data_IF_264323441020
#
_entry.id   IF_264323441020
#
_cell.length_a   1.000
_cell.length_b   1.000
_cell.length_c   1.000
_cell.angle_alpha   90.00
_cell.angle_beta   90.00
_cell.angle_gamma   90.00
#
_symmetry.space_group_name_H-M   'P 1'
#
loop_
_entity.id
_entity.type
_entity.pdbx_description
1 polymer ?
#
# COMPACT_ATOMS: atom_id res chain seq x y z
N UNK A 1 -10.62 1.04 -21.33
CA UNK A 1 -10.95 2.73 -20.69
C UNK A 1 -12.39 1.54 -19.62
N UNK A 2 -13.16 0.65 -19.50
CA UNK A 2 -14.01 0.25 -18.74
C UNK A 2 -13.58 -0.28 -17.28
N UNK A 3 -12.63 -1.19 -17.83
CA UNK A 3 -11.72 -1.70 -16.86
C UNK A 3 -10.86 -0.49 -15.71
N UNK A 4 -10.05 0.32 -16.55
CA UNK A 4 -9.47 1.28 -15.46
C UNK A 4 -10.77 1.86 -14.73
N UNK A 5 -11.69 2.46 -15.25
CA UNK A 5 -12.52 3.19 -14.51
C UNK A 5 -12.92 2.30 -13.56
N UNK A 6 -13.74 1.50 -13.72
CA UNK A 6 -13.75 0.10 -12.39
C UNK A 6 -13.08 0.22 -11.18
N UNK A 7 -11.81 0.03 -11.61
CA UNK A 7 -10.75 -0.69 -10.93
C UNK A 7 -10.35 0.81 -10.10
N UNK A 8 -9.94 1.58 -10.72
CA UNK A 8 -10.38 3.26 -9.62
C UNK A 8 -11.45 3.54 -8.87
N UNK A 9 -12.59 3.27 -9.65
CA UNK A 9 -13.27 3.85 -8.87
C UNK A 9 -13.57 2.85 -7.55
N UNK A 10 -13.75 1.27 -7.34
CA UNK A 10 -13.07 0.61 -6.45
C UNK A 10 -12.11 0.95 -5.35
N UNK A 11 -10.46 1.15 -6.09
CA UNK A 11 -9.94 1.69 -5.07
C UNK A 11 -9.89 2.89 -4.20
N UNK A 12 -10.48 3.77 -5.11
CA UNK A 12 -10.80 4.94 -4.07
C UNK A 12 -11.85 4.79 -2.69
N UNK A 13 -13.36 4.15 -3.50
CA UNK A 13 -13.99 3.44 -2.30
C UNK A 13 -13.51 2.63 -1.14
N UNK A 14 -12.48 1.91 -1.68
CA UNK A 14 -12.21 0.75 -0.54
C UNK A 14 -10.71 1.92 0.28
N UNK A 15 -10.38 2.61 -0.39
CA UNK A 15 -9.06 3.82 0.22
C UNK A 15 -10.23 5.09 1.69
N UNK A 16 -11.10 5.11 0.86
CA UNK A 16 -12.03 5.82 1.98
C UNK A 16 -12.35 4.93 2.91
N UNK A 17 -12.72 3.64 2.60
CA UNK A 17 -13.77 2.75 3.59
C UNK A 17 -12.40 2.64 4.84
N UNK A 18 -11.20 2.20 4.77
CA UNK A 18 -9.77 2.10 4.98
C UNK A 18 -9.88 2.94 6.22
N UNK A 19 -10.21 4.37 5.56
CA UNK A 19 -9.84 5.62 6.07
C UNK A 19 -10.96 5.87 7.37
N UNK A 20 -12.24 5.15 6.85
CA UNK A 20 -13.32 5.87 7.70
C UNK A 20 -12.77 4.73 8.84
N UNK A 21 -12.57 3.29 8.57
CA UNK A 21 -12.39 2.44 9.35
C UNK A 21 -11.47 2.79 10.49
N UNK A 22 -10.46 3.17 9.83
CA UNK A 22 -9.04 3.70 10.94
C UNK A 22 -9.55 4.41 11.83
N UNK A 23 -10.38 5.23 11.43
CA UNK A 23 -10.91 6.70 12.21
C UNK A 23 -11.70 6.43 13.54
N UNK A 24 -12.23 4.96 13.26
CA UNK A 24 -13.27 4.93 14.45
C UNK A 24 -12.62 4.01 15.65
N UNK A 25 -10.90 4.15 15.51
CA UNK A 25 -10.13 3.41 16.34
C UNK A 25 -10.11 4.82 17.46
N UNK A 26 -9.87 4.39 18.77
CA UNK A 26 -9.48 5.56 20.24
C UNK A 26 -7.50 5.96 19.48
N UNK A 27 -7.18 4.90 19.19
CA UNK A 27 -5.83 5.18 18.97
C UNK A 27 -5.58 5.33 17.65
N UNK A 28 -4.67 6.97 17.85
CA UNK A 28 -4.00 7.99 17.29
C UNK A 28 -2.96 7.03 16.31
N UNK A 29 -2.45 6.17 16.63
CA UNK A 29 -1.63 5.25 16.03
C UNK A 29 -2.19 4.37 14.70
N UNK A 30 -3.45 4.09 15.19
CA UNK A 30 -4.48 3.19 14.18
C UNK A 30 -5.13 4.12 12.80
N UNK A 31 -5.04 5.20 13.69
CA UNK A 31 -6.10 6.62 12.95
C UNK A 31 -4.88 7.44 12.00
N UNK A 32 -3.56 7.28 12.23
CA UNK A 32 -2.92 7.67 11.21
C UNK A 32 -1.90 6.57 9.93
N UNK A 33 -2.65 5.14 10.64
CA UNK A 33 -1.97 4.21 9.91
C UNK A 33 -0.42 3.92 9.66
N UNK A 34 0.06 3.94 10.60
CA UNK A 34 1.22 4.72 11.52
C UNK A 34 2.42 3.28 10.51
N UNK A 35 1.91 2.19 10.56
CA UNK A 35 2.89 1.33 9.90
C UNK A 35 3.19 1.65 7.97
N UNK A 36 1.68 2.08 7.48
CA UNK A 36 1.88 2.26 5.83
C UNK A 36 2.78 3.40 5.51
N UNK A 37 3.12 4.29 6.96
CA UNK A 37 3.67 5.32 6.83
C UNK A 37 5.33 5.25 6.79
N UNK A 38 5.75 4.12 7.49
CA UNK A 38 7.24 3.48 7.56
C UNK A 38 8.12 4.26 8.87
N UNK A 39 7.32 5.87 9.21
CA UNK A 39 8.78 6.52 9.81
C UNK A 39 7.94 6.73 11.24
N UNK A 40 6.86 7.25 11.71
CA UNK A 40 6.75 7.02 13.29
C UNK A 40 5.50 6.64 13.91
N UNK A 41 5.73 6.11 14.95
CA UNK A 41 4.23 6.15 15.90
C UNK A 41 4.08 7.49 16.26
N UNK A 42 2.65 7.43 16.40
CA UNK A 42 2.15 8.43 16.66
C UNK A 42 1.83 8.27 18.09
N UNK A 43 1.95 8.65 19.53
CA UNK A 43 2.24 8.47 21.16
C UNK A 43 0.58 10.04 21.14
N UNK A 44 0.45 9.40 22.44
CA UNK A 44 -0.21 10.69 23.22
C UNK A 44 0.18 11.81 23.52
N UNK A 45 -0.64 12.93 23.09
CA UNK A 45 0.23 13.89 23.33
C UNK A 45 0.57 14.56 22.37
N UNK A 46 0.60 14.23 20.93
CA UNK A 46 1.50 14.72 19.67
C UNK A 46 2.88 14.13 19.99
N UNK A 47 3.33 13.20 20.96
CA UNK A 47 4.91 12.66 20.94
C UNK A 47 4.90 11.73 19.62
N UNK A 48 6.24 12.18 18.74
CA UNK A 48 6.56 10.44 18.21
C UNK A 48 7.75 10.10 18.48
N UNK A 49 7.51 8.64 17.81
CA UNK A 49 8.64 7.81 18.36
C UNK A 49 9.05 7.21 16.68
N UNK A 50 10.15 6.84 16.44
CA UNK A 50 10.66 6.11 15.38
C UNK A 50 10.35 4.55 15.16
N UNK A 51 9.48 3.98 14.17
CA UNK A 51 9.25 3.06 14.13
C UNK A 51 10.35 2.34 14.09
N UNK A 52 10.74 1.42 15.00
CA UNK A 52 11.24 0.10 14.65
C UNK A 52 10.98 -1.12 15.83
N UNK A 53 11.76 -2.14 15.79
CA UNK A 53 11.92 -3.49 16.40
C UNK A 53 10.92 -2.62 17.74
N UNK A 54 11.35 -2.31 18.55
CA UNK A 54 11.34 -2.28 20.04
C UNK A 54 9.94 -1.66 20.05
N UNK A 55 9.84 -0.30 19.33
CA UNK A 55 8.73 0.37 19.42
C UNK A 55 7.54 -0.10 19.04
N UNK A 56 7.89 -0.82 18.14
CA UNK A 56 6.54 -1.74 17.65
C UNK A 56 6.05 -2.72 18.74
N UNK A 57 7.32 -3.52 18.94
CA UNK A 57 6.59 -4.23 19.75
C UNK A 57 5.80 -4.05 21.18
N UNK A 58 6.72 -2.69 21.63
CA UNK A 58 6.23 -1.97 23.10
C UNK A 58 4.68 -1.67 22.67
N UNK A 59 4.60 -1.26 21.48
CA UNK A 59 3.11 -0.88 21.08
C UNK A 59 1.80 -2.01 21.10
N UNK A 60 2.65 -2.99 20.42
CA UNK A 60 1.56 -3.84 20.61
C UNK A 60 1.43 -4.80 21.73
N UNK A 61 2.56 -4.47 22.63
CA UNK A 61 2.17 -4.93 24.37
C UNK A 61 1.37 -4.29 25.08
N UNK A 62 1.24 -2.47 24.72
CA UNK A 62 0.75 -1.51 25.59
C UNK A 62 -0.51 -1.67 25.16
N UNK A 63 -1.13 -1.86 23.88
CA UNK A 63 -2.01 -1.57 22.92
C UNK A 63 -2.57 -3.24 22.44
N UNK A 64 -3.20 -3.87 23.05
CA UNK A 64 -2.92 -5.19 22.28
C UNK A 64 -4.64 -5.02 21.53
N UNK A 65 -5.64 -4.63 22.32
CA UNK A 65 -6.91 -3.56 21.65
C UNK A 65 -7.08 -3.32 20.18
N UNK A 66 -6.14 -2.21 19.91
CA UNK A 66 -5.59 -1.33 19.24
C UNK A 66 -5.06 -2.27 17.89
N UNK A 67 -4.09 -3.15 18.36
CA UNK A 67 -3.26 -4.00 17.19
C UNK A 67 -4.38 -4.93 16.49
N UNK A 68 -5.19 -5.69 17.33
CA UNK A 68 -6.28 -6.40 16.71
C UNK A 68 -7.36 -5.60 15.73
N UNK A 69 -7.43 -4.26 16.36
CA UNK A 69 -8.21 -3.92 15.58
C UNK A 69 -7.71 -3.72 14.13
N UNK A 70 -6.52 -2.94 14.46
CA UNK A 70 -5.96 -2.71 13.37
C UNK A 70 -5.38 -4.20 12.40
N UNK A 71 -5.23 -5.19 12.33
CA UNK A 71 -5.53 -6.35 12.15
C UNK A 71 -6.69 -6.83 11.30
N UNK A 72 -7.69 -6.31 12.16
CA UNK A 72 -9.20 -6.52 11.60
C UNK A 72 -9.86 -5.30 12.43
N UNK A 73 -10.85 -4.91 11.60
CA UNK A 73 -11.10 -4.85 9.73
C UNK A 73 -10.12 -4.01 8.85
N UNK A 74 -9.15 -3.42 9.83
CA UNK A 74 -8.15 -2.38 8.74
C UNK A 74 -7.52 -3.11 7.94
N UNK A 75 -6.47 -3.34 8.08
CA UNK A 75 -5.77 -4.63 6.96
C UNK A 75 -6.94 -5.36 6.67
N UNK A 76 -7.14 -6.20 7.06
CA UNK A 76 -8.01 -7.46 6.86
C UNK A 76 -9.52 -7.30 6.94
N UNK A 77 -10.47 -6.78 5.86
CA UNK A 77 -10.51 -6.86 4.31
C UNK A 77 -10.03 -6.41 4.00
N UNK A 78 -9.86 -4.61 4.42
CA UNK A 78 -10.08 -3.16 3.21
C UNK A 78 -9.04 -3.36 2.73
N UNK A 79 -7.54 -3.14 3.14
CA UNK A 79 -6.56 -2.69 2.89
C UNK A 79 -5.95 -3.83 1.79
N UNK A 80 -6.06 -4.87 2.31
CA UNK A 80 -6.17 -6.18 1.44
C UNK A 80 -6.87 -6.26 -0.02
N UNK A 81 -7.79 -5.53 0.02
CA UNK A 81 -8.27 -5.36 -0.88
C UNK A 81 -8.40 -4.24 -2.18
N UNK A 82 -8.03 -3.31 -1.11
CA UNK A 82 -7.62 -1.47 -1.58
C UNK A 82 -6.16 -1.72 -2.60
N UNK A 83 -5.07 -2.94 -1.95
CA UNK A 83 -4.10 -2.98 -2.87
C UNK A 83 -3.98 -3.57 -4.20
N UNK A 84 -5.07 -4.59 -4.35
CA UNK A 84 -5.35 -5.48 -5.45
C UNK A 84 -6.27 -4.23 -6.53
N UNK A 85 -7.20 -3.41 -6.02
CA UNK A 85 -7.72 -2.06 -6.76
C UNK A 85 -6.78 -1.29 -7.10
N UNK A 86 -5.89 -0.95 -6.19
CA UNK A 86 -5.03 0.03 -7.25
C UNK A 86 -3.67 -0.16 -7.62
N UNK A 87 -3.59 -1.47 -7.60
CA UNK A 87 -2.76 -1.99 -8.61
C UNK A 87 -3.15 -2.23 -9.81
N UNK A 88 -4.56 -3.12 -9.53
CA UNK A 88 -5.25 -2.98 -11.41
C UNK A 88 -4.89 -1.90 -11.67
N UNK A 89 -5.51 -0.37 -11.03
CA UNK A 89 -5.73 0.70 -11.75
C UNK A 89 -4.25 0.94 -12.49
N UNK A 90 -3.17 0.99 -11.89
CA UNK A 90 -1.86 1.21 -12.15
C UNK A 90 -1.28 0.85 -13.43
N UNK A 91 -1.69 -0.48 -13.28
CA UNK A 91 -1.09 -1.48 -14.44
C UNK A 91 -2.38 -1.56 -15.54
N UNK A 92 -3.49 -1.37 -15.11
CA UNK A 92 -4.53 -1.00 -16.63
C UNK A 92 -4.58 0.73 -16.89
N UNK A 93 -4.01 1.77 -16.12
CA UNK A 93 -3.70 2.79 -16.77
C UNK A 93 -2.37 2.69 -18.17
N UNK A 94 -1.28 2.11 -17.35
CA UNK A 94 -0.14 2.27 -17.82
C UNK A 94 -0.08 1.27 -19.20
N UNK A 95 -1.10 0.36 -19.33
CA UNK A 95 -1.49 -0.33 -20.38
C UNK A 95 -2.15 0.42 -21.53
N UNK A 96 -3.05 1.48 -21.13
CA UNK A 96 -3.98 2.33 -21.73
C UNK A 96 -3.05 3.13 -22.25
N UNK A 97 -2.26 3.76 -21.80
CA UNK A 97 -1.10 5.14 -21.71
C UNK A 97 -0.59 4.07 -23.03
N UNK A 98 -0.05 3.62 -22.79
CA UNK A 98 0.98 2.84 -23.70
C UNK A 98 0.52 2.99 -24.91
N UNK A 99 -0.68 2.61 -25.10
CA UNK A 99 -1.49 1.97 -26.83
C UNK A 99 -1.40 3.76 -27.62
N UNK A 100 -1.32 5.19 -26.76
CA UNK A 100 -0.83 6.30 -27.27
C UNK A 100 0.47 6.65 -27.62
N UNK A 101 1.44 6.29 -27.27
CA UNK A 101 3.01 5.80 -27.47
C UNK A 101 3.20 5.38 -28.10
N UNK A 102 3.35 5.50 -29.71
CA UNK A 102 3.76 4.65 -30.95
C UNK A 102 4.83 3.52 -30.73
N UNK A 103 5.90 4.36 -29.94
CA UNK A 103 7.38 3.55 -29.93
C UNK A 103 7.20 2.52 -28.89
N UNK A 104 7.08 2.48 -27.63
CA UNK A 104 5.95 1.34 -27.05
C UNK A 104 4.58 0.49 -27.08
N UNK A 105 4.00 1.25 -28.38
CA UNK A 105 2.53 0.85 -28.19
C UNK A 105 3.37 -1.06 -28.79
N UNK A 106 4.12 -1.37 -29.42
CA UNK A 106 4.81 -2.57 -29.70
C UNK A 106 5.21 -3.96 -28.63
N UNK A 107 5.45 -2.61 -27.59
CA UNK A 107 5.63 -3.12 -26.25
C UNK A 107 4.47 -4.37 -25.60
N UNK A 108 5.01 -5.81 -25.98
CA UNK A 108 3.67 -6.48 -24.79
C UNK A 108 2.33 -5.92 -23.74
N UNK A 109 1.44 -5.79 -23.73
CA UNK A 109 0.78 -5.55 -22.26
C UNK A 109 1.00 -6.36 -21.32
N UNK A 110 1.77 -7.05 -20.53
CA UNK A 110 2.03 -7.70 -19.89
C UNK A 110 3.32 -7.44 -19.16
N UNK A 111 4.19 -6.65 -19.84
CA UNK A 111 5.55 -5.63 -19.37
C UNK A 111 5.01 -4.74 -18.29
N UNK A 112 3.53 -3.99 -18.80
CA UNK A 112 2.81 -2.84 -17.61
C UNK A 112 2.77 -3.72 -16.55
N UNK A 113 2.16 -4.74 -16.76
CA UNK A 113 1.91 -5.35 -15.41
C UNK A 113 3.28 -5.56 -14.18
N UNK A 114 4.20 -5.89 -14.93
CA UNK A 114 5.37 -6.75 -14.14
C UNK A 114 5.78 -5.50 -12.60
N UNK A 115 5.59 -4.05 -12.75
CA UNK A 115 5.83 -3.10 -11.65
C UNK A 115 4.91 -3.17 -10.83
N UNK A 116 3.78 -2.81 -11.47
CA UNK A 116 2.45 -2.69 -10.07
C UNK A 116 2.25 -4.29 -9.44
N UNK A 117 2.57 -5.55 -10.14
CA UNK A 117 2.39 -6.57 -9.60
C UNK A 117 3.58 -6.66 -8.57
N UNK A 118 4.81 -6.60 -8.69
CA UNK A 118 5.53 -6.12 -7.46
C UNK A 118 5.44 -5.50 -6.60
N UNK A 119 4.75 -4.21 -6.55
CA UNK A 119 3.97 -3.31 -5.34
C UNK A 119 3.15 -4.31 -4.76
N UNK A 120 1.86 -5.18 -5.61
CA UNK A 120 1.02 -5.98 -4.99
C UNK A 120 1.25 -7.16 -4.17
N UNK A 121 2.27 -7.60 -4.57
CA UNK A 121 3.26 -9.09 -4.03
C UNK A 121 3.89 -8.18 -2.60
N UNK A 122 4.66 -7.18 -2.68
CA UNK A 122 5.81 -7.11 -1.57
C UNK A 122 4.38 -6.18 -0.46
N UNK A 123 3.31 -5.39 -0.97
CA UNK A 123 2.15 -4.71 0.03
C UNK A 123 1.20 -6.05 0.68
N UNK A 124 0.49 -6.66 -0.29
CA UNK A 124 0.40 -8.25 0.60
C UNK A 124 1.42 -9.20 1.31
N UNK A 125 2.46 -9.53 1.41
CA UNK A 125 3.72 -9.96 2.14
C UNK A 125 3.97 -8.74 3.21
N UNK A 126 3.69 -8.06 3.23
CA UNK A 126 3.90 -6.46 4.32
C UNK A 126 2.87 -6.85 5.17
N UNK A 127 1.69 -6.52 4.86
CA UNK A 127 -0.06 -6.73 5.53
C UNK A 127 0.07 -8.26 6.16
N UNK A 128 0.00 -9.10 5.37
CA UNK A 128 -0.01 -10.25 5.88
C UNK A 128 1.35 -10.80 7.24
N UNK A 129 2.22 -9.97 7.39
CA UNK A 129 3.46 -10.52 8.20
C UNK A 129 2.70 -9.03 9.53
N UNK A 130 2.18 -8.29 9.00
CA UNK A 130 1.92 -7.14 9.92
C UNK A 130 0.35 -7.50 10.54
N UNK A 131 -0.27 -8.64 9.92
CA UNK A 131 -1.63 -9.22 10.87
C UNK A 131 -0.70 -10.11 11.38
N UNK A 132 0.19 -11.23 11.24
CA UNK A 132 0.64 -11.99 12.17
C UNK A 132 1.13 -11.38 13.27
N UNK A 133 1.48 -10.54 13.50
CA UNK A 133 2.66 -9.65 14.50
C UNK A 133 1.84 -9.34 15.69
N UNK A 134 0.11 -8.23 14.75
CA UNK A 134 -0.91 -8.09 15.94
C UNK A 134 -1.68 -9.28 16.15
N UNK A 135 -1.96 -10.26 15.15
CA UNK A 135 -2.88 -11.31 16.24
C UNK A 135 -1.63 -12.20 17.31
N UNK A 136 -0.41 -12.68 16.79
CA UNK A 136 0.04 -13.72 17.53
C UNK A 136 1.75 -12.99 17.54
N UNK A 137 1.97 -12.01 19.02
CA UNK A 137 3.05 -11.54 19.11
C UNK A 137 3.80 -12.32 18.87
N UNK A 138 4.52 -13.50 19.57
CA UNK A 138 5.41 -14.38 19.16
C UNK A 138 6.44 -14.33 18.17
N UNK A 139 5.41 -14.28 16.90
CA UNK A 139 5.94 -13.66 15.51
C UNK A 139 6.74 -12.50 15.34
N UNK A 140 6.56 -12.12 16.02
CA UNK A 140 7.87 -10.53 16.05
C UNK A 140 8.55 -11.25 16.57
N UNK A 141 9.70 -11.18 15.86
CA UNK A 141 11.26 -11.17 16.23
C UNK A 141 11.87 -10.37 15.63
N UNK A 142 13.83 -9.70 15.89
CA UNK A 142 14.34 -9.05 15.49
C UNK A 142 14.20 -9.40 14.02
N UNK A 143 14.55 -10.84 13.67
CA UNK A 143 14.54 -11.24 12.09
C UNK A 143 12.95 -11.27 11.55
N UNK A 144 12.24 -11.70 12.18
CA UNK A 144 10.69 -11.16 10.96
C UNK A 144 10.67 -9.86 10.71
N UNK A 145 11.42 -8.88 11.89
CA UNK A 145 11.01 -7.68 11.69
C UNK A 145 11.97 -6.91 10.44
N UNK A 146 12.81 -7.45 10.51
CA UNK A 146 14.19 -7.22 9.37
C UNK A 146 13.46 -7.37 7.98
N UNK A 147 12.51 -8.47 7.87
CA UNK A 147 11.79 -8.87 6.51
C UNK A 147 10.88 -7.96 6.39
N UNK A 148 9.78 -7.56 7.47
CA UNK A 148 8.86 -6.49 7.30
C UNK A 148 9.44 -5.31 6.46
N UNK A 149 10.62 -5.19 7.38
CA UNK A 149 11.71 -3.32 6.56
C UNK A 149 11.60 -3.48 5.53
N UNK A 150 12.27 -4.68 4.88
CA UNK A 150 12.52 -4.77 3.88
C UNK A 150 11.43 -4.39 2.44
N UNK A 151 10.25 -5.66 3.07
CA UNK A 151 8.57 -5.47 2.45
C UNK A 151 8.03 -3.88 2.10
N UNK A 152 8.30 -3.15 3.30
CA UNK A 152 7.55 -1.87 3.23
C UNK A 152 8.63 -0.94 2.53
N UNK A 153 10.20 -1.31 1.93
CA UNK A 153 10.94 -0.62 1.48
C UNK A 153 10.53 -1.30 -0.06
N UNK A 154 10.26 -2.12 -0.51
CA UNK A 154 9.89 -2.72 -1.95
C UNK A 154 8.71 -2.42 -2.04
N UNK A 155 8.07 -2.56 -1.44
CA UNK A 155 6.66 -1.86 -1.61
C UNK A 155 6.74 -0.17 -1.95
N UNK A 156 7.42 0.52 -1.04
CA UNK A 156 7.26 2.09 -1.14
C UNK A 156 7.98 2.27 -2.44
N UNK A 157 9.38 1.68 -2.69
CA UNK A 157 10.04 1.68 -4.48
C UNK A 157 8.95 1.55 -5.33
N UNK A 158 8.12 0.36 -5.68
CA UNK A 158 7.59 -0.56 -6.54
C UNK A 158 6.39 0.56 -6.47
N UNK A 159 5.63 1.09 -5.88
CA UNK A 159 4.36 1.68 -6.27
C UNK A 159 4.41 3.07 -6.65
N UNK A 160 5.66 3.93 -6.00
CA UNK A 160 6.54 5.74 -6.70
C UNK A 160 6.66 4.88 -8.15
N UNK A 161 7.31 3.71 -8.30
CA UNK A 161 7.49 3.44 -9.82
C UNK A 161 6.77 3.09 -10.55
N UNK A 162 5.22 2.62 -9.99
CA UNK A 162 4.15 2.07 -10.49
C UNK A 162 3.69 3.41 -11.32
N UNK A 163 3.38 4.51 -10.27
CA UNK A 163 2.93 5.38 -10.50
C UNK A 163 3.49 6.43 -11.10
N UNK A 164 4.83 6.58 -11.14
CA UNK A 164 5.95 7.34 -11.84
C UNK A 164 5.82 6.28 -13.63
N UNK A 165 5.82 5.41 -13.74
CA UNK A 165 5.78 4.26 -15.00
C UNK A 165 3.97 5.33 -15.54
N UNK A 166 3.07 5.08 -14.77
CA UNK A 166 1.58 5.70 -15.21
C UNK A 166 2.04 6.96 -15.54
N UNK A 167 2.31 7.86 -14.91
CA UNK A 167 2.81 8.94 -15.16
C UNK A 167 3.09 10.03 -16.48
N UNK A 168 4.74 9.04 -16.54
CA UNK A 168 5.65 9.78 -17.70
C UNK A 168 4.64 8.73 -19.21
N UNK A 169 4.19 7.40 -18.92
CA UNK A 169 3.26 6.69 -20.28
C UNK A 169 1.93 7.60 -20.95
N UNK A 170 1.50 8.35 -19.32
CA UNK A 170 0.45 10.09 -19.89
C UNK A 170 0.92 10.95 -19.95
N UNK A 171 1.69 11.17 -19.62
CA UNK A 171 2.31 12.92 -19.62
C UNK A 171 2.88 12.56 -21.46
N UNK A 172 3.31 11.52 -21.97
CA UNK A 172 3.92 11.52 -23.32
C UNK A 172 2.61 11.48 -24.40
N UNK A 173 1.79 10.42 -23.54
CA UNK A 173 0.69 10.63 -24.74
C UNK A 173 -0.30 11.97 -24.79
N UNK A 174 -0.22 12.51 -23.74
CA UNK A 174 -1.12 13.66 -23.83
C UNK A 174 -0.15 14.76 -24.72
N UNK A 175 1.12 15.01 -24.65
CA UNK A 175 1.68 15.84 -25.83
C UNK A 175 1.39 15.48 -26.81
N UNK A 176 1.80 14.41 -27.34
CA UNK A 176 1.18 13.50 -28.90
C UNK A 176 0.30 13.78 -29.51
N UNK A 177 -0.98 14.28 -28.44
CA UNK A 177 -2.37 14.70 -28.86
C UNK A 177 -2.14 15.95 -29.29
N UNK A 178 -1.54 16.69 -28.83
CA UNK A 178 -1.39 18.02 -29.25
C UNK A 178 -0.34 18.85 -30.70
N UNK A 179 0.52 17.51 -31.23
CA UNK A 179 1.31 17.55 -31.69
C UNK A 179 0.90 16.96 -32.86
#
# INVERSE_FOLDING_TARGET
MRALAVSAAIALLLYLAVSYVASRCDDEAVKARFVEHADVIPGPNGTQSALNFENLKHWIETNPHSARFYARPVLLPFDFLFLFAFGATLAFGSVFAARYVSWVAAVPPWVWWIIPSIYMAADFLEDATLVAFFLKRAWLTEGSYWVLSHLTSLKLISVKSAIGQLGILGAVAIVRRFI
#
